data_IF_744647543495
#
_entry.id   IF_744647543495
#
_cell.length_a   1.000
_cell.length_b   1.000
_cell.length_c   1.000
_cell.angle_alpha   90.00
_cell.angle_beta   90.00
_cell.angle_gamma   90.00
#
_symmetry.space_group_name_H-M   'P 1'
#
loop_
_entity.id
_entity.type
_entity.pdbx_description
1 polymer ?
#
# COMPACT_ATOMS: atom_id res chain seq x y z
N UNK A 1 -7.64 -61.54 -24.05
CA UNK A 1 -6.92 -60.92 -23.52
C UNK A 1 -7.21 -59.30 -23.28
N UNK A 2 -7.23 -58.82 -22.13
CA UNK A 2 -6.94 -57.05 -21.83
C UNK A 2 -7.24 -55.94 -22.33
N UNK A 3 -8.71 -55.82 -22.21
CA UNK A 3 -9.39 -54.46 -22.83
C UNK A 3 -10.55 -53.87 -21.60
N UNK A 4 -10.64 -54.46 -20.61
CA UNK A 4 -11.55 -54.29 -19.68
C UNK A 4 -11.47 -53.64 -18.68
N UNK A 5 -10.05 -53.09 -17.95
CA UNK A 5 -9.55 -53.10 -16.72
C UNK A 5 -9.03 -51.53 -16.79
N UNK A 6 -9.37 -50.95 -17.79
CA UNK A 6 -9.29 -48.86 -17.76
C UNK A 6 -10.41 -48.16 -17.51
N UNK A 7 -11.32 -48.48 -17.46
CA UNK A 7 -12.54 -47.81 -17.17
C UNK A 7 -13.07 -48.01 -15.98
N UNK A 8 -12.63 -49.02 -15.28
CA UNK A 8 -13.21 -48.79 -13.72
C UNK A 8 -12.42 -48.02 -12.76
N UNK A 9 -11.64 -47.64 -13.20
CA UNK A 9 -10.17 -46.39 -12.46
C UNK A 9 -11.10 -44.83 -12.67
N UNK A 10 -11.45 -44.64 -14.04
CA UNK A 10 -11.94 -43.53 -14.57
C UNK A 10 -13.30 -42.68 -13.21
N UNK A 11 -13.86 -43.68 -13.03
CA UNK A 11 -15.49 -42.98 -12.35
C UNK A 11 -14.97 -43.11 -10.88
N UNK A 12 -14.38 -43.58 -10.05
CA UNK A 12 -14.15 -43.36 -8.65
C UNK A 12 -13.43 -41.94 -8.77
N UNK A 13 -12.84 -40.74 -8.94
CA UNK A 13 -12.17 -39.85 -9.09
C UNK A 13 -13.11 -38.56 -9.15
N UNK A 14 -14.23 -38.86 -9.63
CA UNK A 14 -15.40 -37.52 -10.14
C UNK A 14 -16.14 -37.38 -8.66
N UNK A 15 -16.31 -38.51 -7.10
CA UNK A 15 -17.28 -38.43 -6.02
C UNK A 15 -15.92 -37.42 -4.93
N UNK A 16 -15.44 -37.37 -5.18
CA UNK A 16 -13.82 -36.77 -3.68
C UNK A 16 -13.71 -35.28 -4.17
N UNK A 17 -14.21 -34.33 -4.80
CA UNK A 17 -14.31 -32.95 -5.50
C UNK A 17 -15.59 -32.22 -4.76
N UNK A 18 -16.37 -33.03 -4.46
CA UNK A 18 -18.00 -32.67 -3.67
C UNK A 18 -18.32 -32.93 -2.12
N UNK A 19 -17.15 -33.49 -1.65
CA UNK A 19 -17.43 -33.72 -0.31
C UNK A 19 -17.61 -32.49 0.86
N UNK A 20 -18.07 -31.92 0.96
CA UNK A 20 -17.93 -30.63 2.13
C UNK A 20 -16.53 -30.70 3.13
N UNK A 21 -15.27 -30.60 2.28
CA UNK A 21 -14.21 -30.55 3.82
C UNK A 21 -14.52 -29.74 4.82
N UNK A 22 -14.80 -30.81 5.63
CA UNK A 22 -14.93 -30.03 7.26
C UNK A 22 -13.93 -29.65 7.40
N UNK A 23 -13.97 -27.86 7.06
CA UNK A 23 -12.73 -26.77 7.45
C UNK A 23 -12.70 -26.29 8.62
N UNK A 24 -12.45 -28.12 9.43
CA UNK A 24 -11.82 -27.23 11.35
C UNK A 24 -11.06 -25.75 10.90
N UNK A 25 -11.47 -24.75 11.46
CA UNK A 25 -10.63 -23.53 11.92
C UNK A 25 -9.96 -24.00 12.96
N UNK A 26 -8.73 -24.23 11.99
CA UNK A 26 -7.73 -24.65 12.81
C UNK A 26 -7.52 -23.06 14.42
N UNK A 27 -8.26 -23.70 15.34
CA UNK A 27 -7.78 -22.05 16.25
C UNK A 27 -6.51 -22.14 16.60
N UNK A 28 -6.08 -20.98 15.85
CA UNK A 28 -4.39 -20.78 15.91
C UNK A 28 -4.45 -19.76 17.66
N UNK A 29 -4.74 -20.32 18.34
CA UNK A 29 -4.08 -20.31 19.92
C UNK A 29 -3.39 -21.81 20.34
N UNK A 30 -2.44 -21.31 19.54
CA UNK A 30 -1.14 -22.07 19.64
C UNK A 30 -0.44 -20.91 20.49
N UNK A 31 -0.24 -21.28 21.82
CA UNK A 31 0.48 -20.98 23.44
C UNK A 31 1.75 -21.49 22.99
N UNK A 32 2.55 -21.11 21.70
CA UNK A 32 3.78 -21.67 21.22
C UNK A 32 4.68 -20.58 21.06
N UNK A 33 5.84 -20.65 21.79
CA UNK A 33 7.06 -19.51 21.88
C UNK A 33 7.22 -19.19 20.08
N UNK A 34 7.16 -18.04 19.77
CA UNK A 34 7.74 -18.07 18.18
C UNK A 34 8.82 -18.38 17.86
N UNK A 35 10.05 -18.56 18.88
CA UNK A 35 11.04 -19.21 18.48
C UNK A 35 11.01 -20.43 18.03
N UNK A 36 10.75 -21.39 19.05
CA UNK A 36 10.19 -22.36 18.73
C UNK A 36 9.31 -23.19 17.66
N UNK A 37 8.56 -21.75 16.74
CA UNK A 37 7.60 -22.32 15.95
C UNK A 37 8.64 -21.78 14.38
N UNK A 38 9.83 -21.05 14.84
CA UNK A 38 10.45 -20.73 13.62
C UNK A 38 11.80 -22.07 13.44
N UNK A 39 11.90 -22.50 14.43
CA UNK A 39 12.50 -23.74 14.77
C UNK A 39 12.06 -24.76 13.83
N UNK A 40 10.78 -24.88 14.32
CA UNK A 40 9.86 -26.58 13.18
C UNK A 40 9.78 -26.06 11.93
N UNK A 41 10.03 -25.07 11.10
CA UNK A 41 9.93 -24.34 9.93
C UNK A 41 11.38 -25.07 9.38
N UNK A 42 12.21 -24.73 9.98
CA UNK A 42 14.08 -25.00 9.35
C UNK A 42 13.79 -26.87 9.48
N UNK A 43 12.83 -27.49 10.06
CA UNK A 43 13.22 -29.22 11.06
C UNK A 43 12.53 -30.00 9.69
N UNK A 44 10.97 -29.10 8.94
CA UNK A 44 10.57 -29.17 7.83
C UNK A 44 10.68 -28.52 6.61
N UNK A 45 11.67 -29.57 5.82
CA UNK A 45 12.08 -28.85 4.59
C UNK A 45 11.20 -29.39 3.56
N UNK A 46 10.26 -28.80 3.62
CA UNK A 46 9.02 -28.20 2.79
C UNK A 46 8.94 -27.01 2.31
N UNK A 47 10.47 -26.89 1.77
CA UNK A 47 10.14 -25.55 0.83
C UNK A 47 8.70 -25.40 0.32
N UNK A 48 7.84 -24.79 0.50
CA UNK A 48 6.49 -24.08 -0.44
C UNK A 48 7.42 -22.81 -0.82
N UNK A 49 8.33 -23.37 -1.89
CA UNK A 49 8.51 -21.55 -2.51
C UNK A 49 7.30 -20.96 -3.17
N UNK A 50 7.27 -19.75 -2.51
CA UNK A 50 6.26 -18.83 -2.74
C UNK A 50 6.43 -18.78 -4.11
N UNK A 51 5.21 -19.28 -4.89
CA UNK A 51 5.02 -19.18 -5.99
C UNK A 51 5.22 -17.72 -6.30
N UNK A 52 5.80 -17.43 -7.30
CA UNK A 52 6.45 -15.68 -7.50
C UNK A 52 5.63 -15.77 -8.39
N UNK A 53 4.14 -15.34 -7.63
CA UNK A 53 3.13 -14.37 -8.48
C UNK A 53 3.86 -13.02 -9.30
N UNK A 54 4.14 -13.26 -10.27
CA UNK A 54 4.52 -11.85 -10.73
C UNK A 54 4.14 -10.96 -11.01
N UNK A 55 4.71 -9.58 -10.03
CA UNK A 55 4.08 -8.91 -8.79
C UNK A 55 4.33 -7.80 -9.90
N UNK A 56 4.00 -7.94 -10.80
CA UNK A 56 4.25 -6.40 -11.75
C UNK A 56 2.83 -6.02 -12.22
N UNK A 57 2.04 -7.13 -11.89
CA UNK A 57 0.18 -6.64 -11.75
C UNK A 57 0.07 -6.01 -10.50
N UNK A 58 0.76 -5.64 -9.52
CA UNK A 58 0.48 -4.85 -8.26
C UNK A 58 0.63 -3.39 -8.57
N UNK A 59 1.33 -3.05 -9.39
CA UNK A 59 2.06 -2.39 -9.95
C UNK A 59 1.66 -1.09 -11.34
N UNK A 60 0.71 -0.41 -11.12
CA UNK A 60 0.06 0.30 -12.27
C UNK A 60 0.27 1.76 -12.12
N UNK A 61 -0.16 2.64 -13.15
CA UNK A 61 -0.60 3.73 -12.88
C UNK A 61 -1.41 4.07 -12.10
N UNK A 62 -2.87 3.57 -12.16
CA UNK A 62 -3.78 3.66 -11.29
C UNK A 62 -3.39 3.45 -9.84
N UNK A 63 -2.46 2.37 -9.48
CA UNK A 63 -1.83 2.39 -8.25
C UNK A 63 -0.98 3.28 -7.44
N UNK A 64 -0.19 4.04 -8.61
CA UNK A 64 0.74 5.14 -8.55
C UNK A 64 0.05 6.47 -8.28
N UNK A 65 -1.51 6.76 -8.55
CA UNK A 65 -1.81 7.82 -8.65
C UNK A 65 -3.01 7.86 -7.49
N UNK A 66 -3.28 6.72 -6.88
CA UNK A 66 -4.09 6.30 -5.62
C UNK A 66 -3.17 6.68 -4.59
N UNK A 67 -1.83 6.29 -4.55
CA UNK A 67 -0.56 6.59 -3.25
C UNK A 67 -0.30 8.13 -3.31
N UNK A 68 -0.16 8.55 -4.54
CA UNK A 68 0.00 10.37 -4.84
C UNK A 68 -0.77 11.01 -3.94
N UNK A 69 -2.24 10.42 -4.62
CA UNK A 69 -3.52 11.30 -4.33
C UNK A 69 -4.32 11.31 -2.63
N UNK A 70 -3.72 10.01 -1.95
CA UNK A 70 -4.36 9.65 -0.08
C UNK A 70 -3.30 10.52 0.85
N UNK A 71 -1.88 9.70 0.22
CA UNK A 71 -1.00 9.97 1.25
C UNK A 71 -0.33 11.79 0.65
N UNK A 72 -0.08 11.95 -0.76
CA UNK A 72 0.35 13.18 -0.94
C UNK A 72 -0.99 14.27 -0.31
N UNK A 73 -2.17 14.13 -0.22
CA UNK A 73 -3.10 14.75 0.15
C UNK A 73 -3.03 15.16 1.73
N UNK A 74 -2.15 13.81 2.59
CA UNK A 74 -2.13 14.07 4.50
C UNK A 74 -0.91 15.08 4.02
N UNK A 75 0.12 14.50 3.28
CA UNK A 75 1.42 15.09 3.78
C UNK A 75 1.20 16.79 3.43
N UNK A 76 0.41 17.27 2.47
CA UNK A 76 -0.37 18.73 2.23
C UNK A 76 -0.95 19.34 3.84
N UNK A 77 -1.83 18.18 3.74
CA UNK A 77 -2.62 18.98 5.18
C UNK A 77 -2.04 19.84 6.31
N UNK A 78 -0.53 18.59 5.99
CA UNK A 78 0.38 19.14 7.27
C UNK A 78 1.24 20.83 7.11
N UNK A 79 0.80 21.31 6.37
CA UNK A 79 1.23 22.32 5.78
C UNK A 79 1.28 23.54 6.76
N UNK A 80 0.06 23.65 7.48
CA UNK A 80 -0.79 25.13 8.54
C UNK A 80 0.39 23.86 9.96
N UNK A 81 0.43 22.84 10.23
CA UNK A 81 1.47 22.46 11.25
C UNK A 81 2.77 22.51 11.21
N UNK A 82 3.65 22.79 10.05
CA UNK A 82 5.06 23.40 9.61
C UNK A 82 4.84 24.56 9.79
N UNK A 83 4.03 25.33 9.23
CA UNK A 83 3.37 26.80 9.84
C UNK A 83 4.31 27.18 11.03
N UNK A 84 2.82 26.47 11.71
CA UNK A 84 2.82 26.72 13.17
C UNK A 84 4.25 25.97 13.98
N UNK A 85 4.86 25.03 13.12
CA UNK A 85 6.12 24.50 14.35
C UNK A 85 5.62 23.51 15.21
N UNK A 86 4.27 22.80 14.64
CA UNK A 86 3.87 21.45 15.02
C UNK A 86 4.94 20.57 14.72
N UNK A 87 5.68 19.71 15.68
CA UNK A 87 6.66 18.85 15.13
C UNK A 87 5.87 17.59 15.45
N UNK A 88 4.68 17.51 16.29
CA UNK A 88 3.92 16.18 17.04
C UNK A 88 3.22 15.63 16.00
N UNK A 89 2.52 17.32 15.30
CA UNK A 89 1.73 16.56 13.81
C UNK A 89 2.56 15.97 12.82
N UNK A 90 3.76 16.58 12.66
CA UNK A 90 4.40 15.90 11.69
C UNK A 90 5.02 14.50 11.71
N UNK A 91 5.62 14.72 13.10
CA UNK A 91 5.86 13.12 13.45
C UNK A 91 4.73 12.11 13.50
N UNK A 92 3.44 12.22 13.69
CA UNK A 92 2.75 11.31 13.46
C UNK A 92 2.17 11.16 11.94
N UNK A 93 2.57 11.53 11.29
CA UNK A 93 2.20 11.47 10.29
C UNK A 93 3.12 10.82 9.47
N UNK A 94 4.18 10.01 10.03
CA UNK A 94 5.18 9.53 9.19
C UNK A 94 4.89 8.27 8.68
N UNK A 95 4.26 7.84 8.89
CA UNK A 95 3.56 6.64 7.22
C UNK A 95 2.85 7.46 6.41
N UNK A 96 2.73 8.38 6.27
CA UNK A 96 2.16 9.02 5.28
C UNK A 96 3.15 9.40 4.51
N UNK A 97 4.44 9.66 5.02
CA UNK A 97 5.90 10.05 3.92
C UNK A 97 6.58 8.44 3.06
N UNK A 98 6.42 7.64 4.44
CA UNK A 98 7.09 5.97 3.88
C UNK A 98 5.80 5.64 2.92
N UNK A 99 5.03 5.78 2.97
CA UNK A 99 3.66 5.27 1.72
C UNK A 99 3.28 5.88 0.81
N UNK A 100 3.99 7.20 1.18
CA UNK A 100 3.94 8.01 -0.48
C UNK A 100 5.68 7.53 -0.86
N UNK A 101 6.60 7.67 -0.25
CA UNK A 101 8.02 7.28 -1.30
C UNK A 101 7.49 6.11 -1.50
N UNK A 102 7.12 4.80 -1.21
CA UNK A 102 6.67 3.62 -1.97
C UNK A 102 5.77 3.43 -2.85
N UNK A 103 4.60 3.64 -2.62
CA UNK A 103 3.44 3.97 -3.67
C UNK A 103 3.15 4.82 -4.91
N UNK A 104 4.31 6.18 -4.71
CA UNK A 104 4.54 7.12 -5.79
C UNK A 104 5.71 6.47 -6.60
N UNK A 105 6.52 5.75 -6.27
CA UNK A 105 7.83 5.26 -6.90
C UNK A 105 7.98 3.79 -7.05
N UNK A 106 7.01 3.00 -6.88
CA UNK A 106 7.30 1.95 -6.68
C UNK A 106 8.16 1.32 -8.23
N UNK A 107 8.60 -0.25 -7.86
CA UNK A 107 9.79 -0.43 -8.61
C UNK A 107 11.11 -0.62 -8.80
N UNK A 108 11.76 -0.88 -9.70
CA UNK A 108 13.18 -1.08 -9.43
C UNK A 108 13.67 0.37 -10.72
N UNK A 109 12.99 0.56 -11.61
CA UNK A 109 13.37 1.98 -12.64
C UNK A 109 13.08 3.05 -11.44
N UNK A 110 12.39 2.85 -10.25
CA UNK A 110 12.05 4.66 -10.12
C UNK A 110 13.06 4.29 -8.26
N UNK A 111 14.07 3.80 -8.21
CA UNK A 111 14.92 3.51 -7.03
C UNK A 111 15.32 4.50 -6.78
N UNK A 112 16.03 5.23 -7.81
CA UNK A 112 16.63 6.40 -7.53
C UNK A 112 15.65 7.96 -7.08
N UNK A 113 14.77 8.04 -7.65
CA UNK A 113 13.45 8.88 -7.29
C UNK A 113 12.94 8.54 -5.61
N UNK A 114 13.15 7.31 -5.12
CA UNK A 114 12.71 6.63 -4.01
C UNK A 114 13.54 6.81 -3.26
N UNK A 115 14.86 6.70 -3.64
CA UNK A 115 16.26 7.23 -2.33
C UNK A 115 15.90 8.67 -2.35
N UNK A 116 15.87 9.73 -3.30
CA UNK A 116 15.79 10.82 -3.32
C UNK A 116 14.82 11.37 -1.89
N UNK A 117 13.43 10.77 -2.32
CA UNK A 117 12.57 10.95 -1.81
C UNK A 117 12.53 10.52 -0.21
N UNK A 118 13.27 9.60 0.12
CA UNK A 118 13.77 9.28 1.63
C UNK A 118 14.62 9.91 2.14
N UNK A 119 15.58 10.68 1.01
CA UNK A 119 16.63 11.79 1.76
C UNK A 119 15.87 12.87 2.02
N UNK A 120 14.70 13.39 0.95
CA UNK A 120 13.73 15.08 1.87
C UNK A 120 13.32 14.13 3.01
N UNK A 121 12.37 12.89 3.11
CA UNK A 121 11.82 12.77 4.14
C UNK A 121 12.76 12.13 5.55
N UNK A 122 13.91 11.79 5.68
CA UNK A 122 15.48 12.27 6.54
C UNK A 122 15.50 13.35 7.11
N UNK A 123 15.82 14.31 6.11
CA UNK A 123 15.97 15.73 6.29
C UNK A 123 14.87 16.25 7.32
N UNK A 124 13.61 16.23 6.88
CA UNK A 124 12.13 16.28 7.41
C UNK A 124 12.04 16.11 8.96
N UNK A 125 12.80 14.78 8.80
CA UNK A 125 12.82 14.41 10.59
C UNK A 125 13.73 14.56 11.42
N UNK A 126 15.42 15.15 10.73
CA UNK A 126 16.48 15.48 11.25
C UNK A 126 15.55 16.87 11.91
N UNK A 127 15.23 17.77 11.20
CA UNK A 127 14.65 18.99 11.44
C UNK A 127 13.46 19.15 12.73
N UNK A 128 12.99 17.85 12.70
CA UNK A 128 12.13 17.34 13.77
C UNK A 128 12.75 17.17 14.83
N UNK A 129 13.85 16.42 15.00
CA UNK A 129 15.15 16.05 16.12
C UNK A 129 15.30 16.85 16.72
N UNK A 130 16.24 18.27 15.55
CA UNK A 130 16.54 19.32 16.63
C UNK A 130 15.95 20.60 16.32
N UNK A 131 14.46 20.06 16.28
CA UNK A 131 13.15 21.20 16.54
C UNK A 131 13.64 22.69 16.31
N UNK A 132 13.76 22.45 14.61
CA UNK A 132 14.27 23.56 14.09
C UNK A 132 13.12 23.64 13.28
N UNK A 133 12.60 24.86 13.26
CA UNK A 133 11.05 25.18 12.59
C UNK A 133 11.33 25.66 11.31
N UNK A 134 12.71 26.57 10.81
CA UNK A 134 13.04 27.16 9.25
C UNK A 134 13.54 25.75 8.96
N UNK A 135 14.39 25.01 9.32
CA UNK A 135 15.00 24.02 8.41
C UNK A 135 13.67 22.38 8.85
N UNK A 136 13.11 22.66 8.94
CA UNK A 136 11.65 21.69 8.81
C UNK A 136 10.69 22.84 8.03
N UNK A 137 10.39 23.61 7.90
CA UNK A 137 9.51 24.20 6.58
C UNK A 137 10.51 24.15 5.37
N UNK A 138 12.05 23.97 5.48
CA UNK A 138 12.45 23.99 4.57
C UNK A 138 12.29 22.92 3.93
N UNK A 139 12.66 21.78 4.34
CA UNK A 139 13.01 20.58 3.88
C UNK A 139 11.42 20.17 3.90
N UNK A 140 10.30 20.59 4.33
CA UNK A 140 9.38 20.04 4.13
C UNK A 140 8.62 20.73 2.75
N UNK A 141 8.93 22.19 2.57
CA UNK A 141 8.58 22.84 0.78
C UNK A 141 9.48 22.39 -0.08
N UNK A 142 10.77 21.74 -0.08
CA UNK A 142 11.73 21.38 -0.94
C UNK A 142 11.33 19.89 -1.16
N UNK A 143 10.51 18.55 -0.28
CA UNK A 143 9.85 17.68 -0.66
C UNK A 143 8.94 17.54 -0.94
N UNK A 144 7.96 18.40 -0.81
CA UNK A 144 6.79 18.85 -1.53
C UNK A 144 6.96 19.27 -3.33
N UNK A 145 7.75 19.90 -3.37
CA UNK A 145 8.40 20.81 -4.92
C UNK A 145 8.63 19.50 -5.81
N UNK A 146 9.98 19.15 -4.60
CA UNK A 146 10.83 17.92 -5.99
C UNK A 146 9.97 16.31 -6.25
N UNK A 147 8.92 16.51 -5.36
CA UNK A 147 7.99 14.98 -5.22
C UNK A 147 7.04 15.30 -6.10
N UNK A 148 6.43 16.40 -6.29
CA UNK A 148 5.27 17.13 -7.14
C UNK A 148 3.96 16.92 -6.08
N UNK A 149 4.22 16.97 -5.00
CA UNK A 149 3.05 16.60 -4.23
C UNK A 149 1.81 18.39 -4.28
N UNK A 150 0.43 18.16 -5.11
CA UNK A 150 -0.01 19.16 -5.81
C UNK A 150 -1.16 19.33 -4.26
N UNK A 151 -1.79 20.59 -3.96
CA UNK A 151 -2.82 20.82 -3.75
C UNK A 151 -3.83 20.22 -3.81
N UNK A 152 -4.39 19.15 -3.69
CA UNK A 152 -5.83 18.30 -4.21
C UNK A 152 -6.59 19.42 -3.21
N UNK A 153 -6.83 20.24 -2.75
CA UNK A 153 -7.85 21.10 -2.30
C UNK A 153 -8.77 21.84 -3.10
N UNK A 154 -8.10 21.87 -3.97
CA UNK A 154 -8.99 22.38 -5.23
C UNK A 154 -10.09 21.52 -5.84
N UNK A 155 -11.63 21.96 -5.15
CA UNK A 155 -12.78 21.42 -5.28
C UNK A 155 -13.05 20.78 -6.88
N UNK A 156 -13.27 19.83 -7.24
CA UNK A 156 -13.75 19.78 -8.80
C UNK A 156 -15.22 20.01 -8.28
N UNK A 157 -15.91 20.56 -9.30
CA UNK A 157 -17.55 20.21 -9.42
C UNK A 157 -17.75 19.88 -11.20
N UNK A 158 -19.15 19.69 -11.24
CA UNK A 158 -19.48 18.95 -12.28
C UNK A 158 -19.24 19.85 -13.54
N UNK A 159 -18.60 21.04 -13.50
CA UNK A 159 -18.29 21.59 -14.83
C UNK A 159 -17.58 21.76 -15.57
N UNK A 160 -15.87 21.25 -14.27
CA UNK A 160 -14.94 21.59 -13.93
C UNK A 160 -14.17 19.74 -14.47
N UNK A 161 -15.14 18.89 -14.20
CA UNK A 161 -14.94 17.40 -14.04
C UNK A 161 -15.88 15.92 -13.60
N UNK A 162 -15.63 15.39 -13.03
CA UNK A 162 -16.08 13.91 -12.84
C UNK A 162 -14.66 13.57 -11.80
N UNK A 163 -14.78 13.46 -10.75
CA UNK A 163 -13.94 13.02 -9.52
C UNK A 163 -13.84 11.50 -9.33
N UNK A 164 -15.24 11.07 -9.77
CA UNK A 164 -15.45 9.41 -9.88
C UNK A 164 -16.66 8.96 -10.09
N UNK A 165 -16.60 7.85 -10.60
CA UNK A 165 -17.90 7.20 -11.11
C UNK A 165 -18.40 5.61 -10.66
N UNK A 166 -17.77 5.47 -9.62
CA UNK A 166 -17.72 3.85 -8.51
C UNK A 166 -18.16 4.39 -7.30
N UNK A 167 -18.51 4.02 -6.69
CA UNK A 167 -18.35 4.06 -4.99
C UNK A 167 -17.10 3.25 -4.34
N UNK A 168 -16.21 2.68 -5.43
CA UNK A 168 -14.77 2.09 -4.64
C UNK A 168 -13.86 3.18 -5.13
N UNK A 169 -13.84 3.92 -5.66
CA UNK A 169 -12.84 5.18 -6.02
C UNK A 169 -12.23 5.82 -4.47
N UNK A 170 -11.43 5.91 -4.60
CA UNK A 170 -10.87 6.65 -3.38
C UNK A 170 -10.79 8.07 -2.76
N UNK A 171 -11.60 8.62 -4.10
CA UNK A 171 -12.08 10.29 -4.12
C UNK A 171 -13.52 10.37 -3.86
N UNK A 172 -14.43 9.49 -4.06
CA UNK A 172 -15.70 9.22 -3.54
C UNK A 172 -16.32 10.03 -2.12
N UNK A 173 -15.16 10.29 -1.42
CA UNK A 173 -15.60 11.06 0.36
C UNK A 173 -14.67 11.92 0.27
N UNK A 174 -14.28 12.56 -0.78
CA UNK A 174 -13.41 13.80 -1.01
C UNK A 174 -14.04 14.98 -1.09
N UNK A 175 -13.00 16.04 -1.14
CA UNK A 175 -13.65 17.58 -2.03
C UNK A 175 -13.38 17.20 -3.77
N UNK A 176 -13.10 16.71 -3.64
CA UNK A 176 -12.98 15.86 -5.50
C UNK A 176 -14.28 14.85 -5.89
N UNK A 177 -14.90 14.82 -4.76
CA UNK A 177 -16.11 13.97 -5.32
C UNK A 177 -17.00 14.75 -6.06
N UNK A 178 -17.36 14.85 -7.34
CA UNK A 178 -18.29 15.33 -8.14
C UNK A 178 -18.38 14.11 -9.30
N UNK A 179 -19.32 14.06 -9.70
CA UNK A 179 -20.13 12.95 -10.67
C UNK A 179 -21.55 14.37 -11.30
N UNK A 180 -21.61 14.52 -12.57
CA UNK A 180 -22.60 14.77 -12.91
C UNK A 180 -23.63 13.56 -13.20
N UNK A 181 -25.09 14.19 -12.57
CA UNK A 181 -25.67 13.12 -12.55
C UNK A 181 -27.29 13.60 -13.35
N UNK A 182 -27.33 13.01 -14.48
CA UNK A 182 -28.17 13.05 -15.55
C UNK A 182 -29.40 13.08 -15.28
#
# INVERSE_FOLDING_TARGET
MKFTAVISTLLVASAAAFAPATTERASTSLSMDRRAAMGAIAAAGVVALPQMASADGAISKATVQRSRYNYGSRIMDLKDAVAAGDFGAVAAEKNAFILFNSGAYPGAKNKGKKAAAIAGTNAIFAAIRSKDKGALKSAFDAYVNENGIASLAASVDSTKGQGYSTDFDYRVRTKQAAIYVR
#
